data_IF_223173665718
#
_entry.id   IF_223173665718
#
_cell.length_a   1.000
_cell.length_b   1.000
_cell.length_c   1.000
_cell.angle_alpha   90.00
_cell.angle_beta   90.00
_cell.angle_gamma   90.00
#
_symmetry.space_group_name_H-M   'P 1'
#
loop_
_entity.id
_entity.type
_entity.pdbx_description
1 polymer ?
#
# COMPACT_ATOMS: atom_id res chain seq x y z
N UNK A 1 -15.09 -1.47 -2.39
CA UNK A 1 -14.22 -0.59 -2.80
C UNK A 1 -12.84 -1.44 -2.86
N UNK A 2 -11.81 -1.34 -3.31
CA UNK A 2 -10.66 -2.82 -3.59
C UNK A 2 -9.57 -2.23 -2.41
N UNK A 3 -8.92 -3.02 -1.99
CA UNK A 3 -7.73 -2.54 -1.25
C UNK A 3 -6.79 -1.30 -1.56
N UNK A 4 -6.29 -1.84 -3.51
CA UNK A 4 -4.95 -1.27 -4.36
C UNK A 4 -5.76 0.20 -4.95
N UNK A 5 -7.04 0.17 -4.72
CA UNK A 5 -7.90 1.55 -5.13
C UNK A 5 -7.98 2.62 -4.62
N UNK A 6 -8.28 2.04 -3.04
CA UNK A 6 -7.67 3.24 -2.13
C UNK A 6 -6.61 3.41 -1.44
N UNK A 7 -5.79 2.34 -1.54
CA UNK A 7 -4.09 2.99 -1.62
C UNK A 7 -3.66 4.03 -3.05
N UNK A 8 -4.30 4.13 -3.67
CA UNK A 8 -3.80 4.54 -5.54
C UNK A 8 -4.50 6.28 -4.96
N UNK A 9 -5.79 6.30 -4.30
CA UNK A 9 -6.31 7.65 -4.08
C UNK A 9 -5.59 8.22 -2.78
N UNK A 10 -4.70 7.19 -1.66
CA UNK A 10 -4.05 8.06 -0.40
C UNK A 10 -2.73 8.23 -0.93
N UNK A 11 -2.28 7.60 -1.86
CA UNK A 11 -0.88 8.00 -2.12
C UNK A 11 -0.99 9.58 -2.74
N UNK A 12 -1.80 9.31 -3.90
CA UNK A 12 -2.00 10.77 -4.57
C UNK A 12 -2.30 11.77 -3.76
N UNK A 13 -3.21 11.77 -2.64
CA UNK A 13 -3.50 12.81 -1.43
C UNK A 13 -2.28 13.12 -0.56
N UNK A 14 -1.16 11.88 -0.70
CA UNK A 14 -0.28 12.44 0.24
C UNK A 14 1.15 13.10 -0.35
N UNK A 15 0.58 12.89 -1.61
CA UNK A 15 1.24 13.36 -2.61
C UNK A 15 1.41 14.73 -2.89
N UNK A 16 0.07 15.29 -3.12
CA UNK A 16 -0.86 16.94 -3.03
C UNK A 16 -0.14 17.80 -1.78
N UNK A 17 -0.68 16.62 -0.28
CA UNK A 17 -0.65 17.33 0.56
C UNK A 17 1.12 17.61 0.74
N UNK A 18 1.90 17.19 0.04
CA UNK A 18 3.79 16.51 0.52
C UNK A 18 4.38 16.72 -0.88
N UNK A 19 4.62 17.76 -1.11
CA UNK A 19 5.14 18.27 -2.75
C UNK A 19 6.70 18.21 -2.63
N UNK A 20 7.73 18.38 -1.04
CA UNK A 20 8.16 18.48 -0.62
C UNK A 20 9.32 17.03 -1.00
N UNK A 21 8.47 15.87 -0.58
CA UNK A 21 8.67 14.59 -0.52
C UNK A 21 7.67 13.63 -0.79
N UNK A 22 7.36 13.63 -2.17
CA UNK A 22 7.19 12.42 -2.70
C UNK A 22 7.21 11.22 -2.66
N UNK A 23 6.16 10.46 -2.67
CA UNK A 23 6.30 9.13 -3.00
C UNK A 23 6.27 8.27 -4.29
N UNK A 24 7.65 8.45 -5.04
CA UNK A 24 7.79 8.22 -6.36
C UNK A 24 6.72 6.78 -6.70
N UNK A 25 5.91 6.74 -7.47
CA UNK A 25 5.27 5.30 -8.01
C UNK A 25 4.93 5.33 -9.52
N UNK A 26 6.11 5.78 -10.17
CA UNK A 26 6.14 5.25 -11.58
C UNK A 26 7.93 5.99 -11.95
N UNK A 27 8.34 4.44 -12.85
CA UNK A 27 9.69 4.60 -13.12
C UNK A 27 10.14 6.14 -13.67
N UNK A 28 11.37 6.20 -14.16
CA UNK A 28 11.98 7.45 -15.07
C UNK A 28 10.91 7.22 -16.39
N UNK A 29 10.94 6.00 -16.52
CA UNK A 29 10.44 6.10 -18.27
C UNK A 29 8.59 6.17 -18.26
N UNK A 30 7.93 6.74 -16.65
CA UNK A 30 6.95 6.40 -16.74
C UNK A 30 5.97 5.47 -16.64
N UNK A 31 6.81 4.11 -16.14
CA UNK A 31 6.13 2.63 -16.02
C UNK A 31 5.74 2.93 -14.77
N UNK A 32 3.93 2.49 -14.04
CA UNK A 32 4.09 2.35 -12.90
C UNK A 32 5.12 1.08 -11.95
N UNK A 33 5.26 1.39 -10.71
CA UNK A 33 5.77 0.53 -10.22
C UNK A 33 4.88 -0.80 -9.69
N UNK A 34 5.65 -1.90 -9.49
CA UNK A 34 4.65 -2.90 -8.29
C UNK A 34 4.69 -2.61 -7.29
N UNK A 35 3.35 -3.20 -6.08
CA UNK A 35 3.95 -3.27 -4.58
C UNK A 35 3.35 -3.91 -4.09
N UNK A 36 3.65 -4.41 -2.98
CA UNK A 36 3.91 -5.45 -2.17
C UNK A 36 3.48 -4.97 -0.58
N UNK A 37 2.09 -5.43 -0.39
CA UNK A 37 1.38 -5.03 0.64
C UNK A 37 1.68 -6.12 1.53
N UNK A 38 1.94 -5.87 2.55
CA UNK A 38 1.76 -6.83 4.15
C UNK A 38 1.55 -5.77 5.50
N UNK A 39 0.61 -7.26 6.33
CA UNK A 39 0.74 -6.67 7.83
C UNK A 39 2.04 -6.00 8.38
N UNK A 40 1.98 -5.08 9.24
CA UNK A 40 3.33 -5.05 10.33
C UNK A 40 2.36 -5.65 11.22
N UNK A 41 3.89 -6.47 12.00
CA UNK A 41 3.77 -7.82 12.72
C UNK A 41 5.38 -7.71 13.72
N UNK A 42 5.21 -8.16 14.76
CA UNK A 42 6.47 -8.61 15.28
C UNK A 42 7.74 -9.37 14.50
N UNK A 43 8.89 -9.73 14.34
CA UNK A 43 9.92 -9.93 13.86
C UNK A 43 9.37 -11.67 14.01
N UNK A 44 9.08 -11.91 14.90
CA UNK A 44 9.20 -13.49 14.88
C UNK A 44 7.82 -14.05 14.74
N UNK A 45 6.91 -13.39 14.03
CA UNK A 45 5.73 -14.02 13.16
C UNK A 45 5.69 -14.19 11.52
N UNK A 46 5.15 -14.65 10.96
CA UNK A 46 5.39 -15.35 9.80
C UNK A 46 4.32 -14.01 9.17
N UNK A 47 5.15 -13.39 8.06
CA UNK A 47 4.98 -11.92 7.16
C UNK A 47 3.11 -12.30 6.46
N UNK A 48 1.94 -12.15 6.96
CA UNK A 48 0.87 -11.73 6.40
C UNK A 48 0.45 -10.93 5.31
N UNK A 49 0.57 -11.29 3.91
CA UNK A 49 0.28 -10.57 2.87
C UNK A 49 -0.67 -10.03 2.83
N UNK A 50 -1.34 -8.76 2.02
CA UNK A 50 -2.53 -8.05 1.30
C UNK A 50 -2.73 -8.47 0.42
N UNK A 51 -3.91 -8.94 -0.48
CA UNK A 51 -3.83 -9.20 -2.02
C UNK A 51 -4.76 -7.15 -2.25
N UNK A 52 -4.07 -6.72 -3.24
CA UNK A 52 -4.71 -5.46 -3.34
C UNK A 52 -6.08 -5.65 -4.58
N UNK A 53 -6.33 -6.79 -5.30
CA UNK A 53 -7.74 -6.68 -5.49
C UNK A 53 -9.29 -7.52 -4.73
N UNK A 54 -8.69 -7.40 -3.33
CA UNK A 54 -9.52 -7.52 -2.13
C UNK A 54 -9.90 -6.66 -1.62
N UNK A 55 -10.75 -6.62 -1.32
CA UNK A 55 -11.29 -5.41 0.05
C UNK A 55 -10.46 -5.42 1.40
N UNK A 56 -10.79 -4.91 2.44
CA UNK A 56 -10.58 -4.76 3.23
C UNK A 56 -11.01 -5.84 4.21
N UNK A 57 -12.22 -6.43 4.05
CA UNK A 57 -12.66 -7.35 5.17
C UNK A 57 -12.42 -8.59 4.10
N UNK A 58 -11.81 -8.93 2.76
CA UNK A 58 -11.64 -10.19 1.88
C UNK A 58 -10.04 -10.33 2.47
N UNK A 59 -9.30 -9.29 2.85
CA UNK A 59 -8.25 -9.51 3.37
C UNK A 59 -8.11 -9.49 4.84
N UNK A 60 -9.26 -10.10 6.01
CA UNK A 60 -9.31 -9.87 7.34
C UNK A 60 -8.71 -8.80 7.77
N UNK A 61 -8.39 -7.56 7.67
CA UNK A 61 -7.99 -6.66 7.72
C UNK A 61 -8.97 -5.92 8.53
N UNK A 62 -8.49 -5.52 9.76
CA UNK A 62 -9.31 -5.23 11.10
C UNK A 62 -9.13 -3.47 11.37
N UNK A 63 -9.48 -3.10 12.48
CA UNK A 63 -9.28 -1.64 12.45
C UNK A 63 -7.84 -1.68 13.43
N UNK A 64 -7.11 -0.19 13.53
CA UNK A 64 -6.06 -0.18 14.16
C UNK A 64 -4.61 -1.21 13.51
N UNK A 65 -5.00 -2.26 12.65
CA UNK A 65 -3.86 -2.83 11.97
C UNK A 65 -2.87 -1.86 10.96
N UNK A 66 -1.61 -1.71 10.89
CA UNK A 66 -0.62 -0.91 10.14
C UNK A 66 -0.07 -1.82 9.04
N UNK A 67 -0.74 -1.70 7.67
CA UNK A 67 0.00 -2.10 6.29
C UNK A 67 1.21 -1.69 6.30
N UNK A 68 2.38 -2.17 5.54
CA UNK A 68 3.34 -1.46 5.13
C UNK A 68 3.38 -2.32 3.57
N UNK A 69 3.45 -1.00 2.80
CA UNK A 69 3.86 -1.04 1.41
C UNK A 69 5.24 -1.16 1.19
N UNK A 70 5.51 -2.01 0.35
CA UNK A 70 6.96 -2.02 -0.66
C UNK A 70 6.44 -1.69 -1.74
N UNK A 71 7.76 -0.59 -2.82
CA UNK A 71 7.60 -1.14 -3.89
C UNK A 71 8.46 -2.27 -4.74
N UNK A 72 8.22 -3.21 -5.61
CA UNK A 72 8.71 -3.81 -6.19
C UNK A 72 9.22 -3.49 -7.84
#
# INVERSE_FOLDING_TARGET
MLFGELFFIFLNDYNDRNPGSPVEYLSPDGVPYGWLFYKKQPWYKRRVYVDPDLTFQANHIVDNETIVAVRA
#
